data_IF_101790294643
#
_entry.id   IF_101790294643
#
_cell.length_a   1.000
_cell.length_b   1.000
_cell.length_c   1.000
_cell.angle_alpha   90.00
_cell.angle_beta   90.00
_cell.angle_gamma   90.00
#
_symmetry.space_group_name_H-M   'P 1'
#
loop_
_entity.id
_entity.type
_entity.pdbx_description
1 polymer ?
#
# COMPACT_ATOMS: atom_id res chain seq x y z
N UNK A 1 -5.24 -55.49 -26.35
CA UNK A 1 -5.68 -54.29 -24.90
C UNK A 1 -4.51 -53.26 -24.62
N UNK A 2 -4.89 -52.42 -25.13
CA UNK A 2 -3.72 -50.59 -25.22
C UNK A 2 -3.56 -50.81 -23.91
N UNK A 3 -2.25 -51.07 -23.08
CA UNK A 3 -1.61 -51.01 -22.04
C UNK A 3 -2.03 -49.41 -21.52
N UNK A 4 -2.68 -48.86 -21.29
CA UNK A 4 -2.74 -47.70 -20.59
C UNK A 4 -1.92 -47.71 -19.06
N UNK A 5 -0.96 -47.41 -18.83
CA UNK A 5 0.05 -47.03 -17.84
C UNK A 5 -0.49 -45.93 -16.90
N UNK A 6 -1.57 -46.42 -16.05
CA UNK A 6 -1.99 -45.76 -15.23
C UNK A 6 -1.10 -44.76 -14.33
N UNK A 7 -0.44 -45.12 -13.96
CA UNK A 7 0.84 -44.36 -13.06
C UNK A 7 1.20 -42.92 -14.21
N UNK A 8 1.36 -43.54 -15.44
CA UNK A 8 1.65 -42.19 -16.44
C UNK A 8 0.62 -41.50 -16.62
N UNK A 9 -0.65 -41.82 -16.83
CA UNK A 9 -1.90 -40.87 -16.86
C UNK A 9 -1.73 -39.97 -15.68
N UNK A 10 -1.65 -40.89 -14.18
CA UNK A 10 -2.46 -40.25 -13.27
C UNK A 10 -1.15 -38.51 -12.69
N UNK A 11 0.15 -39.11 -13.47
CA UNK A 11 1.45 -38.36 -13.75
C UNK A 11 0.78 -37.28 -14.57
N UNK A 12 0.52 -37.17 -16.11
CA UNK A 12 -0.27 -36.47 -16.82
C UNK A 12 -1.46 -35.56 -16.05
N UNK A 13 -2.09 -35.76 -15.12
CA UNK A 13 -3.15 -35.53 -14.26
C UNK A 13 -2.87 -34.69 -13.38
N UNK A 14 -1.42 -34.87 -12.54
CA UNK A 14 -0.83 -34.34 -11.98
C UNK A 14 -0.21 -33.34 -12.57
N UNK A 15 0.28 -32.89 -13.65
CA UNK A 15 1.14 -32.07 -13.88
C UNK A 15 -0.23 -30.89 -14.71
N UNK A 16 -1.10 -31.87 -15.22
CA UNK A 16 -1.88 -30.86 -15.60
C UNK A 16 -2.85 -29.96 -14.74
N UNK A 17 -2.95 -30.53 -13.76
CA UNK A 17 -3.68 -29.95 -12.37
C UNK A 17 -2.94 -28.86 -11.76
N UNK A 18 -1.64 -29.12 -11.83
CA UNK A 18 -0.09 -27.58 -10.94
C UNK A 18 -0.44 -26.78 -11.74
N UNK A 19 -0.23 -27.15 -13.16
CA UNK A 19 0.05 -25.96 -14.32
C UNK A 19 -1.22 -25.32 -14.62
N UNK A 20 -2.27 -25.55 -14.57
CA UNK A 20 -3.61 -24.63 -14.62
C UNK A 20 -3.51 -24.33 -13.56
N UNK A 21 -3.24 -24.39 -11.84
CA UNK A 21 -3.17 -23.68 -10.89
C UNK A 21 -2.78 -22.71 -11.23
N UNK A 22 -1.31 -23.24 -11.59
CA UNK A 22 -0.31 -22.04 -11.83
C UNK A 22 0.10 -21.13 -12.71
N UNK A 23 -0.78 -21.15 -13.73
CA UNK A 23 -1.63 -21.00 -14.94
C UNK A 23 -2.41 -19.58 -14.32
N UNK A 24 -3.41 -20.20 -13.43
CA UNK A 24 -4.28 -19.19 -13.19
C UNK A 24 -4.13 -18.16 -11.66
N UNK A 25 -2.75 -18.90 -10.91
CA UNK A 25 -2.30 -17.61 -10.37
C UNK A 25 -1.33 -16.44 -10.89
N UNK A 26 -0.96 -16.83 -12.26
CA UNK A 26 -0.11 -16.15 -13.05
C UNK A 26 -1.13 -14.74 -13.47
N UNK A 27 -2.00 -15.37 -13.75
CA UNK A 27 -2.85 -14.45 -14.22
C UNK A 27 -4.09 -13.26 -13.52
N UNK A 28 -3.77 -14.34 -12.14
CA UNK A 28 -4.53 -13.69 -10.71
C UNK A 28 -3.59 -12.34 -10.62
N UNK A 29 -1.59 -12.55 -10.36
CA UNK A 29 -1.12 -11.83 -10.41
C UNK A 29 -1.38 -10.51 -11.06
N UNK A 30 -1.23 -10.68 -12.68
CA UNK A 30 -1.46 -9.38 -13.75
C UNK A 30 -2.86 -8.54 -13.62
N UNK A 31 -4.10 -9.66 -13.30
CA UNK A 31 -5.29 -8.96 -12.63
C UNK A 31 -5.21 -7.90 -11.56
N UNK A 32 -4.45 -8.02 -10.31
CA UNK A 32 -3.83 -7.35 -9.43
C UNK A 32 -3.11 -6.20 -9.56
N UNK A 33 -2.40 -6.56 -10.41
CA UNK A 33 -1.64 -5.54 -11.17
C UNK A 33 -1.70 -4.53 -11.93
N UNK A 34 -2.86 -5.19 -12.81
CA UNK A 34 -4.00 -4.14 -13.35
C UNK A 34 -4.35 -3.16 -12.88
N UNK A 35 -5.28 -3.93 -11.91
CA UNK A 35 -5.77 -2.89 -10.46
C UNK A 35 -4.99 -2.32 -9.90
N UNK A 36 -4.10 -2.16 -9.38
CA UNK A 36 -3.11 -1.23 -8.79
C UNK A 36 -2.42 -0.32 -9.82
N UNK A 37 -2.43 -0.13 -10.92
CA UNK A 37 -2.29 0.37 -12.28
C UNK A 37 -3.56 1.30 -12.22
N UNK A 38 -4.73 0.98 -12.60
CA UNK A 38 -6.08 1.65 -12.80
C UNK A 38 -6.05 2.57 -11.48
N UNK A 39 -6.06 1.97 -9.75
CA UNK A 39 -6.50 2.83 -9.31
C UNK A 39 -5.20 4.02 -8.70
N UNK A 40 -3.75 3.44 -9.17
CA UNK A 40 -2.90 4.58 -9.23
C UNK A 40 -3.19 5.86 -10.19
N UNK A 41 -3.68 5.24 -11.37
CA UNK A 41 -4.24 6.57 -12.29
C UNK A 41 -5.53 7.23 -12.20
N UNK A 42 -6.35 6.83 -11.22
CA UNK A 42 -7.85 6.88 -11.24
C UNK A 42 -7.89 7.72 -9.94
N UNK A 43 -7.42 7.42 -8.88
CA UNK A 43 -7.37 7.48 -7.47
C UNK A 43 -6.07 8.21 -7.44
N UNK A 44 -5.43 8.86 -8.06
CA UNK A 44 -4.15 9.30 -7.12
C UNK A 44 -3.94 9.94 -6.12
N UNK A 45 -3.79 8.97 -4.73
CA UNK A 45 -4.01 8.99 -3.31
C UNK A 45 -2.56 10.43 -3.56
N UNK A 46 -2.91 11.24 -3.05
CA UNK A 46 -2.32 12.96 -3.06
C UNK A 46 -1.05 12.60 -2.12
N UNK A 47 -0.07 12.62 -2.48
CA UNK A 47 1.20 11.61 -2.10
C UNK A 47 1.90 12.40 -0.69
N UNK A 48 0.93 12.38 -0.08
CA UNK A 48 1.46 12.75 1.62
C UNK A 48 3.33 12.43 1.45
N UNK A 49 4.03 13.29 0.68
CA UNK A 49 4.97 12.91 1.10
C UNK A 49 5.46 12.17 1.97
N UNK A 50 6.18 10.94 1.38
CA UNK A 50 6.95 9.74 1.72
C UNK A 50 7.77 10.50 2.63
N UNK A 51 8.02 10.93 3.87
CA UNK A 51 8.87 10.91 4.37
C UNK A 51 9.36 9.79 5.55
N UNK A 52 9.57 8.90 4.80
CA UNK A 52 9.88 7.36 4.99
C UNK A 52 11.70 8.09 4.61
N UNK A 53 11.98 8.67 5.43
CA UNK A 53 13.30 8.30 6.10
C UNK A 53 13.37 8.25 7.91
N UNK A 54 13.59 6.75 7.83
CA UNK A 54 13.61 6.10 9.03
C UNK A 54 14.89 6.74 9.78
N UNK A 55 14.63 7.82 10.24
CA UNK A 55 15.22 8.66 11.60
C UNK A 55 15.57 8.00 12.93
N UNK A 56 16.19 7.24 13.38
CA UNK A 56 15.69 7.38 14.52
C UNK A 56 15.43 8.39 15.68
N UNK A 57 14.34 7.99 16.62
CA UNK A 57 13.50 8.43 17.29
C UNK A 57 14.20 9.21 18.19
N UNK A 58 15.08 10.16 18.25
CA UNK A 58 15.58 10.96 19.39
C UNK A 58 15.43 12.44 19.13
N UNK A 59 14.52 12.84 20.16
CA UNK A 59 13.59 13.90 20.94
C UNK A 59 12.34 14.20 19.97
N UNK A 60 11.92 13.48 19.36
CA UNK A 60 10.26 13.83 18.99
C UNK A 60 9.47 14.54 20.12
N UNK A 61 9.65 14.54 21.13
CA UNK A 61 8.65 15.03 22.43
C UNK A 61 8.79 16.57 22.77
N UNK A 62 9.89 17.17 21.94
CA UNK A 62 10.24 18.56 22.46
C UNK A 62 9.52 19.03 21.30
N UNK A 63 9.71 19.06 19.94
CA UNK A 63 9.17 19.68 18.93
C UNK A 63 7.15 19.85 18.59
N UNK A 64 6.83 18.70 19.23
CA UNK A 64 5.41 18.58 19.33
C UNK A 64 5.00 19.64 19.86
N UNK A 65 5.50 20.04 21.27
CA UNK A 65 5.34 20.79 22.21
C UNK A 65 5.17 22.05 21.55
N UNK A 66 6.60 22.98 21.20
CA UNK A 66 6.54 23.88 20.46
C UNK A 66 5.61 24.16 19.35
N UNK A 67 5.61 23.14 18.45
CA UNK A 67 4.52 23.50 17.28
C UNK A 67 3.26 23.49 18.13
N UNK A 68 2.77 22.74 18.90
CA UNK A 68 1.54 23.03 19.52
C UNK A 68 1.15 24.63 20.11
N UNK A 69 2.69 24.82 21.10
CA UNK A 69 2.47 26.56 21.38
C UNK A 69 2.52 27.68 20.57
N UNK A 70 3.01 27.35 19.21
CA UNK A 70 3.21 28.17 17.95
C UNK A 70 1.77 28.47 17.34
N UNK A 71 1.24 27.12 16.88
CA UNK A 71 -0.46 27.28 16.93
C UNK A 71 -1.45 28.05 18.06
N UNK A 72 -1.32 27.86 18.92
CA UNK A 72 -1.70 28.86 20.26
C UNK A 72 -1.44 29.91 20.12
N UNK A 73 -0.46 30.36 20.10
CA UNK A 73 0.11 31.67 20.36
C UNK A 73 -0.63 32.34 19.16
N UNK A 74 -0.18 32.43 17.83
CA UNK A 74 -0.94 32.62 16.26
C UNK A 74 -2.12 32.85 16.78
N UNK A 75 -3.16 31.78 16.99
CA UNK A 75 -4.62 31.71 17.70
C UNK A 75 -4.78 32.94 18.47
N UNK A 76 -4.52 33.01 19.58
CA UNK A 76 -4.28 34.21 20.78
C UNK A 76 -4.38 35.51 19.63
N UNK A 77 -3.13 35.70 19.09
CA UNK A 77 -2.96 37.48 18.60
C UNK A 77 -3.90 37.24 17.59
N UNK A 78 -4.33 36.38 16.58
CA UNK A 78 -5.11 36.34 15.92
C UNK A 78 -6.57 36.95 16.51
N UNK A 79 -7.32 36.39 17.36
CA UNK A 79 -7.88 36.15 18.29
C UNK A 79 -7.76 38.02 18.95
N UNK A 80 -6.98 38.50 19.65
CA UNK A 80 -6.88 39.88 19.99
C UNK A 80 -6.35 40.83 18.80
N UNK A 81 -5.83 40.58 17.41
CA UNK A 81 -5.57 41.49 16.59
C UNK A 81 -7.36 41.63 15.73
N UNK A 82 -8.37 40.48 16.30
CA UNK A 82 -9.65 41.13 15.44
C UNK A 82 -10.55 41.40 16.23
N UNK A 83 -10.56 42.04 17.98
CA UNK A 83 -10.99 42.55 18.61
C UNK A 83 -10.55 43.86 18.89
N UNK A 84 -9.89 44.81 17.94
CA UNK A 84 -9.69 46.05 17.65
C UNK A 84 -10.19 46.70 16.86
N UNK A 85 -11.57 46.68 16.68
CA UNK A 85 -12.53 47.52 16.15
C UNK A 85 -13.96 47.05 16.79
#
# INVERSE_FOLDING_TARGET
MEEVNLVSEALKFMALGMGIVFLFLTIMIFVLKLQAFLIAKFFPEKEKEKTCAWKPQNNAAITDDRDTIAAITAAIIHYNNHKGK
#
